data_IF_428364542521
#
_entry.id   IF_428364542521
#
_cell.length_a   1.000
_cell.length_b   1.000
_cell.length_c   1.000
_cell.angle_alpha   90.00
_cell.angle_beta   90.00
_cell.angle_gamma   90.00
#
_symmetry.space_group_name_H-M   'P 1'
#
loop_
_entity.id
_entity.type
_entity.pdbx_description
1 polymer ?
#
# COMPACT_ATOMS: atom_id res chain seq x y z
N UNK A 1 6.00 22.74 -0.34
CA UNK A 1 5.48 21.93 -1.45
C UNK A 1 4.70 21.57 -1.53
N UNK A 2 3.79 21.74 -2.58
CA UNK A 2 2.10 21.30 -2.77
C UNK A 2 2.87 19.55 -2.90
N UNK A 3 1.79 18.53 -2.16
CA UNK A 3 1.79 16.99 -2.37
C UNK A 3 1.23 16.90 -4.05
N UNK A 4 2.01 16.81 -5.05
CA UNK A 4 2.00 16.55 -6.24
C UNK A 4 1.77 14.99 -6.22
N UNK A 5 0.15 14.68 -6.06
CA UNK A 5 -0.12 12.97 -5.67
C UNK A 5 0.70 12.20 -7.16
N UNK A 6 0.36 12.59 -8.16
CA UNK A 6 1.04 11.79 -9.45
C UNK A 6 2.55 11.84 -9.63
N UNK A 7 2.99 13.17 -9.43
CA UNK A 7 4.57 13.26 -9.70
C UNK A 7 4.94 11.88 -8.42
N UNK A 8 4.87 12.00 -7.17
CA UNK A 8 5.28 11.44 -6.02
C UNK A 8 4.97 10.09 -5.91
N UNK A 9 3.79 9.53 -6.49
CA UNK A 9 3.21 7.80 -7.15
C UNK A 9 3.99 7.29 -7.94
N UNK A 10 4.59 8.46 -9.16
CA UNK A 10 5.55 8.21 -10.03
C UNK A 10 6.65 7.65 -9.68
N UNK A 11 7.34 8.67 -8.68
CA UNK A 11 8.41 8.46 -8.39
C UNK A 11 8.64 6.90 -7.17
N UNK A 12 7.27 6.98 -6.47
CA UNK A 12 7.33 5.57 -5.20
C UNK A 12 7.70 4.40 -6.83
N UNK A 13 6.58 4.49 -7.67
CA UNK A 13 6.96 3.14 -8.54
C UNK A 13 8.01 2.93 -9.45
N UNK A 14 8.56 3.86 -9.71
CA UNK A 14 10.10 3.86 -10.40
C UNK A 14 11.15 3.41 -9.32
N UNK A 15 11.67 4.16 -8.27
CA UNK A 15 12.41 4.25 -7.32
C UNK A 15 12.26 3.29 -6.00
N UNK A 16 10.94 3.00 -5.51
CA UNK A 16 10.95 1.73 -4.77
C UNK A 16 10.64 3.00 -3.19
N UNK A 17 10.08 2.16 -1.92
CA UNK A 17 10.21 3.06 -1.16
C UNK A 17 12.07 3.49 -0.64
N UNK A 18 11.90 4.62 -0.05
CA UNK A 18 13.17 5.05 0.75
C UNK A 18 13.58 3.82 1.80
N UNK A 19 15.12 3.71 1.95
CA UNK A 19 15.82 2.56 2.43
C UNK A 19 15.49 2.89 4.27
N UNK A 20 15.17 3.93 4.41
CA UNK A 20 15.54 4.59 5.46
C UNK A 20 13.96 5.33 6.70
N UNK A 21 13.54 5.25 7.38
CA UNK A 21 12.61 5.32 8.03
C UNK A 21 12.03 6.56 7.77
N UNK A 22 10.63 6.59 7.80
CA UNK A 22 9.72 7.45 7.23
C UNK A 22 10.02 8.75 8.60
N UNK A 23 9.78 9.82 7.73
CA UNK A 23 10.63 10.71 8.37
C UNK A 23 9.38 12.17 8.32
N UNK A 24 8.38 12.48 9.02
CA UNK A 24 7.63 13.90 8.74
C UNK A 24 7.98 14.98 10.05
N UNK A 25 8.13 16.31 9.32
CA UNK A 25 8.63 17.18 10.14
C UNK A 25 7.37 18.32 9.27
N UNK A 26 7.94 19.79 10.02
CA UNK A 26 7.35 20.89 9.75
C UNK A 26 7.42 21.46 7.76
N UNK A 27 8.91 21.27 7.82
CA UNK A 27 9.68 20.97 6.11
C UNK A 27 9.15 19.82 5.23
N UNK A 28 8.91 18.27 5.72
CA UNK A 28 8.65 17.32 4.98
C UNK A 28 7.18 16.97 5.53
N UNK A 29 6.18 17.68 4.52
CA UNK A 29 4.86 16.88 5.12
C UNK A 29 3.76 15.76 4.68
N UNK A 30 4.51 14.96 4.48
CA UNK A 30 4.76 13.51 3.63
C UNK A 30 6.03 12.93 3.32
N UNK A 31 5.42 11.29 3.39
CA UNK A 31 6.23 10.56 3.23
C UNK A 31 5.96 8.87 2.47
N UNK A 32 6.47 8.53 1.42
CA UNK A 32 6.00 7.71 0.84
C UNK A 32 6.46 6.36 1.59
N UNK A 33 5.70 4.95 1.62
CA UNK A 33 5.86 4.32 2.85
C UNK A 33 5.53 2.99 2.01
N UNK A 34 4.80 2.54 0.73
CA UNK A 34 4.85 1.25 -0.06
C UNK A 34 4.41 1.47 -1.30
N UNK A 35 4.91 0.15 -2.08
CA UNK A 35 4.31 0.32 -3.08
C UNK A 35 4.31 -0.86 -4.09
N UNK A 36 2.46 -1.62 -4.74
CA UNK A 36 3.00 -2.05 -5.55
C UNK A 36 2.58 -1.98 -6.53
N UNK A 37 2.85 -3.15 -7.94
CA UNK A 37 2.56 -2.66 -9.21
C UNK A 37 2.15 -3.91 -9.65
N UNK A 38 0.74 -4.49 -10.23
CA UNK A 38 0.71 -5.65 -11.15
C UNK A 38 0.15 -5.30 -12.50
N UNK A 39 0.69 -5.80 -13.61
CA UNK A 39 0.96 -5.05 -15.37
C UNK A 39 0.62 -4.24 -15.11
N UNK A 40 -0.85 -3.61 -14.91
CA UNK A 40 -1.20 -2.55 -15.39
C UNK A 40 -1.44 -2.01 -14.02
N UNK A 41 -1.70 -2.46 -13.29
CA UNK A 41 -2.48 -1.31 -11.87
C UNK A 41 -1.30 -0.89 -10.67
N UNK A 42 -1.37 0.52 -10.16
CA UNK A 42 -0.37 -0.11 -9.16
C UNK A 42 -1.07 0.79 -7.98
N UNK A 43 -0.88 0.22 -6.74
CA UNK A 43 -0.98 1.10 -5.66
C UNK A 43 0.10 2.07 -4.80
N UNK A 44 -0.03 3.04 -4.54
CA UNK A 44 1.18 3.74 -3.80
C UNK A 44 0.68 4.56 -2.21
N UNK A 45 1.49 4.07 -1.43
CA UNK A 45 0.95 4.18 0.00
C UNK A 45 1.76 5.46 0.62
N UNK A 46 1.41 6.45 1.00
CA UNK A 46 1.62 7.90 1.76
C UNK A 46 1.63 7.90 3.52
N UNK A 47 2.22 8.49 4.15
CA UNK A 47 1.81 9.15 5.39
C UNK A 47 1.84 10.48 5.06
N UNK A 48 0.94 11.36 5.52
CA UNK A 48 0.93 12.68 5.96
C UNK A 48 0.40 13.57 6.68
N UNK A 49 1.30 14.23 7.53
CA UNK A 49 0.92 15.27 8.20
C UNK A 49 -0.32 16.16 7.77
N UNK A 50 -1.26 15.88 9.13
CA UNK A 50 -2.16 16.76 9.42
C UNK A 50 -2.24 17.85 10.56
N UNK A 51 -3.31 18.35 10.88
CA UNK A 51 -3.68 19.06 11.79
C UNK A 51 -4.06 18.24 13.42
N UNK A 52 -2.75 18.11 14.51
CA UNK A 52 -3.25 17.31 15.21
C UNK A 52 -3.15 15.67 14.75
N UNK A 53 -3.45 15.16 13.54
CA UNK A 53 -3.51 13.76 13.40
C UNK A 53 -2.47 13.61 12.56
N UNK A 54 -2.38 12.31 11.64
CA UNK A 54 -1.99 12.04 10.65
C UNK A 54 -2.63 11.01 9.31
N UNK A 55 -2.38 11.51 8.33
CA UNK A 55 -3.40 10.70 7.25
C UNK A 55 -2.31 9.61 6.92
N UNK A 56 -3.09 8.69 6.40
CA UNK A 56 -2.46 7.23 5.41
C UNK A 56 -3.38 7.41 4.27
N UNK A 57 -2.61 8.01 3.41
CA UNK A 57 -2.89 7.96 1.54
C UNK A 57 -2.70 6.57 1.25
N UNK A 58 -3.86 6.28 0.26
CA UNK A 58 -3.60 5.17 -0.79
C UNK A 58 -4.20 5.73 -1.89
N UNK A 59 -3.31 5.86 -2.76
CA UNK A 59 -4.01 5.83 -4.55
C UNK A 59 -3.37 4.94 -5.07
N UNK A 60 -4.48 4.81 -6.45
CA UNK A 60 -4.62 3.96 -7.05
C UNK A 60 -3.98 4.26 -8.54
N UNK A 61 -3.54 3.61 -9.07
CA UNK A 61 -2.68 3.79 -10.61
C UNK A 61 -3.44 3.03 -11.85
N UNK A 62 -3.64 3.44 -12.99
CA UNK A 62 -3.67 2.35 -13.82
C UNK A 62 -2.93 3.06 -14.73
N UNK A 63 -2.08 1.93 -15.80
CA UNK A 63 -1.44 2.39 -17.11
C UNK A 63 -1.60 1.94 -18.21
N UNK A 64 -1.99 3.03 -19.18
CA UNK A 64 -2.66 3.09 -20.54
C UNK A 64 -1.57 3.35 -21.45
N UNK A 65 -1.59 3.77 -23.12
CA UNK A 65 -0.70 4.01 -24.06
C UNK A 65 -0.11 5.31 -23.45
N UNK A 66 -0.65 6.09 -22.72
CA UNK A 66 0.16 7.17 -22.68
C UNK A 66 0.36 7.58 -21.30
N UNK A 67 0.56 6.78 -20.65
CA UNK A 67 1.30 6.15 -19.20
C UNK A 67 0.60 6.41 -18.25
N UNK A 68 0.86 6.30 -16.86
CA UNK A 68 0.42 6.32 -15.94
C UNK A 68 -0.41 7.76 -15.41
N UNK A 69 -1.93 6.97 -14.90
CA UNK A 69 -3.23 7.83 -14.55
C UNK A 69 -3.56 7.54 -13.63
N UNK A 70 -3.64 8.46 -12.86
CA UNK A 70 -4.58 8.64 -11.42
C UNK A 70 -5.94 7.86 -10.99
N UNK A 71 -6.43 7.03 -10.67
CA UNK A 71 -7.33 6.55 -10.54
C UNK A 71 -8.42 7.28 -9.27
N UNK A 72 -7.78 7.70 -8.27
CA UNK A 72 -8.34 7.88 -7.07
C UNK A 72 -7.03 7.36 -5.97
N UNK A 73 -8.26 6.94 -4.73
CA UNK A 73 -7.81 6.35 -3.50
C UNK A 73 -8.39 6.93 -2.47
N UNK A 74 -7.63 6.55 -1.09
CA UNK A 74 -8.36 6.53 0.41
C UNK A 74 -7.45 7.15 1.30
N UNK A 75 -8.24 7.85 2.12
CA UNK A 75 -7.30 8.48 3.43
C UNK A 75 -7.79 7.87 4.39
N UNK A 76 -7.25 7.36 5.26
CA UNK A 76 -7.81 7.23 7.29
C UNK A 76 -6.89 7.94 7.53
N UNK A 77 -7.40 8.28 8.93
CA UNK A 77 -6.32 9.51 10.20
C UNK A 77 -7.05 8.48 11.12
N UNK A 78 -6.03 8.08 11.74
CA UNK A 78 -5.75 7.41 13.03
C UNK A 78 -6.49 8.07 14.49
N UNK A 79 -7.03 9.31 14.20
CA UNK A 79 -8.23 10.01 15.47
C UNK A 79 -7.23 10.17 16.26
N UNK A 80 -5.70 10.13 16.42
CA UNK A 80 -4.94 10.89 17.68
C UNK A 80 -3.66 11.43 17.12
N UNK A 81 -3.18 11.61 18.07
CA UNK A 81 -1.50 11.64 17.64
C UNK A 81 -0.35 10.92 17.30
N UNK A 82 -0.34 10.54 16.58
CA UNK A 82 0.36 9.03 16.18
C UNK A 82 2.01 9.72 16.09
N UNK A 83 2.83 9.07 16.72
CA UNK A 83 4.16 9.36 15.89
C UNK A 83 4.66 8.95 15.10
N UNK A 84 5.81 9.43 14.51
CA UNK A 84 6.49 8.51 13.70
C UNK A 84 7.17 7.20 14.19
N UNK A 85 7.92 7.12 15.24
CA UNK A 85 8.06 6.40 15.86
C UNK A 85 7.45 5.20 16.39
N UNK A 86 5.69 5.19 16.43
CA UNK A 86 4.78 4.49 16.75
C UNK A 86 4.46 3.34 14.70
N UNK A 87 5.08 4.77 14.38
CA UNK A 87 5.02 3.82 12.85
C UNK A 87 5.91 2.99 12.09
N UNK A 88 6.90 3.37 12.54
CA UNK A 88 8.06 2.64 12.41
C UNK A 88 8.28 1.46 13.45
N UNK A 89 7.28 1.43 14.46
CA UNK A 89 7.59 0.32 15.66
C UNK A 89 6.49 -0.66 15.75
N UNK A 90 5.33 -0.25 14.58
CA UNK A 90 4.42 -0.92 14.40
C UNK A 90 3.94 -2.24 14.60
N UNK A 91 5.06 -2.72 13.20
CA UNK A 91 5.16 -4.18 13.19
C UNK A 91 5.48 -5.03 14.70
N UNK A 92 6.43 -4.42 15.46
CA UNK A 92 6.84 -4.97 16.93
C UNK A 92 6.04 -4.87 17.83
N UNK A 93 4.69 -4.47 17.53
CA UNK A 93 3.20 -5.02 18.11
C UNK A 93 2.39 -6.20 17.50
N UNK A 94 2.88 -6.76 16.75
CA UNK A 94 2.47 -8.01 16.20
C UNK A 94 3.15 -9.50 16.75
N UNK A 95 2.25 -10.50 17.28
CA UNK A 95 3.25 -11.32 17.31
C UNK A 95 4.08 -11.85 16.02
N UNK A 96 5.26 -12.66 16.66
CA UNK A 96 6.25 -13.28 15.21
C UNK A 96 5.37 -13.78 14.22
N UNK A 97 6.05 -14.09 12.61
CA UNK A 97 5.26 -13.90 11.72
C UNK A 97 3.70 -14.05 11.36
N UNK A 98 3.60 -13.70 12.14
CA UNK A 98 1.65 -12.64 11.49
C UNK A 98 1.59 -11.77 10.62
N UNK A 99 0.90 -11.75 10.22
CA UNK A 99 0.46 -10.21 8.73
C UNK A 99 -1.28 -9.76 9.44
N UNK A 100 -1.23 -8.31 9.70
CA UNK A 100 -2.44 -8.20 9.24
C UNK A 100 -2.88 -7.15 8.06
N UNK A 101 -4.56 -7.25 7.64
CA UNK A 101 -4.89 -6.73 6.51
C UNK A 101 -5.24 -5.31 6.98
N UNK A 102 -5.15 -4.04 8.07
CA UNK A 102 -5.86 -3.28 8.34
C UNK A 102 -6.40 -2.47 7.85
N UNK A 103 -6.58 -2.11 6.15
CA UNK A 103 -7.12 -1.13 5.61
C UNK A 103 -7.23 -1.52 4.11
N UNK A 104 -8.74 -1.73 3.32
CA UNK A 104 -8.50 -1.80 1.77
C UNK A 104 -9.11 -0.17 1.12
N UNK A 105 -9.32 -0.65 -0.16
CA UNK A 105 -9.63 0.46 -1.01
C UNK A 105 -10.10 -0.01 -2.63
N UNK A 106 -10.88 0.69 -3.20
CA UNK A 106 -10.72 0.27 -4.65
C UNK A 106 -11.19 1.31 -5.03
N UNK A 107 -11.01 1.25 -6.21
CA UNK A 107 -11.18 2.86 -7.45
C UNK A 107 -11.92 2.36 -8.54
N UNK A 108 -12.78 2.51 -9.16
CA UNK A 108 -13.20 2.40 -10.76
C UNK A 108 -12.08 2.47 -11.80
N UNK A 109 -11.48 2.01 -12.51
CA UNK A 109 -10.30 2.19 -13.45
C UNK A 109 -11.01 2.74 -15.14
N UNK A 110 -12.36 2.60 -14.90
CA UNK A 110 -13.25 3.26 -16.20
C UNK A 110 -13.99 4.95 -15.61
N UNK A 111 -14.04 5.42 -14.82
CA UNK A 111 -14.78 6.42 -13.96
C UNK A 111 -15.42 7.40 -15.24
N UNK A 112 -15.01 7.67 -16.41
CA UNK A 112 -15.27 8.51 -17.39
C UNK A 112 -16.68 7.86 -18.31
N UNK A 113 -17.01 6.68 -17.98
CA UNK A 113 -17.97 5.58 -18.77
C UNK A 113 -19.36 6.36 -17.62
N UNK A 114 -20.39 6.81 -19.17
CA UNK A 114 -21.63 6.85 -18.39
C UNK A 114 -22.60 5.90 -18.17
N UNK A 115 -21.93 4.46 -18.23
CA UNK A 115 -22.75 3.38 -18.03
C UNK A 115 -21.85 2.59 -17.06
N UNK A 116 -22.55 2.10 -15.74
CA UNK A 116 -21.61 0.78 -14.85
C UNK A 116 -21.46 -0.63 -15.13
N UNK A 117 -21.75 -1.11 -16.21
CA UNK A 117 -21.84 -2.50 -16.68
C UNK A 117 -20.26 -2.76 -17.15
N UNK A 118 -19.56 -3.35 -16.98
CA UNK A 118 -18.43 -4.40 -17.04
C UNK A 118 -17.28 -2.72 -16.32
N UNK A 119 -17.40 -2.39 -15.38
CA UNK A 119 -16.43 -1.38 -14.85
C UNK A 119 -15.32 -2.22 -14.17
N UNK A 120 -14.30 -2.16 -14.40
CA UNK A 120 -13.14 -2.77 -14.00
C UNK A 120 -12.49 -1.86 -12.71
N UNK A 121 -12.48 -2.60 -11.72
CA UNK A 121 -12.01 -2.67 -10.59
C UNK A 121 -10.59 -2.25 -10.38
N UNK A 122 -9.92 -1.34 -9.46
CA UNK A 122 -8.69 -1.56 -9.31
C UNK A 122 -8.67 -1.81 -7.21
N UNK A 123 -8.44 -2.37 -7.16
CA UNK A 123 -9.12 -2.98 -5.48
C UNK A 123 -7.31 -2.57 -4.84
N UNK A 124 -7.11 -2.60 -3.45
CA UNK A 124 -6.44 -2.80 -2.68
C UNK A 124 -6.04 -2.83 -1.37
N UNK A 125 -5.09 -3.63 -0.53
CA UNK A 125 -5.09 -3.90 0.89
C UNK A 125 -4.23 -3.21 1.15
N UNK A 126 -3.73 -2.90 2.13
CA UNK A 126 -2.41 -2.76 3.30
C UNK A 126 -2.53 -3.22 4.28
N UNK A 127 -1.20 -4.10 4.15
CA UNK A 127 -0.43 -4.74 5.10
C UNK A 127 0.64 -4.07 6.39
N UNK A 128 0.49 -4.87 7.47
CA UNK A 128 1.50 -4.54 8.41
C UNK A 128 1.80 -6.11 8.64
N UNK A 129 3.08 -6.66 8.38
CA UNK A 129 4.01 -7.26 8.33
C UNK A 129 4.69 -7.32 9.92
N UNK A 130 4.56 -8.51 10.66
CA UNK A 130 5.36 -8.60 12.38
C UNK A 130 6.54 -8.71 11.91
N UNK A 131 7.36 -9.29 13.01
CA UNK A 131 8.84 -9.65 12.96
C UNK A 131 9.14 -10.89 12.25
N UNK A 132 10.34 -11.43 11.95
CA UNK A 132 10.61 -12.47 11.37
C UNK A 132 9.65 -12.55 9.63
N UNK A 133 8.88 -12.09 9.03
CA UNK A 133 8.25 -11.48 7.84
C UNK A 133 9.00 -11.09 7.31
N UNK A 134 9.76 -11.80 6.06
CA UNK A 134 10.66 -11.29 5.10
C UNK A 134 9.92 -10.53 4.03
N UNK A 135 9.62 -11.93 3.21
CA UNK A 135 8.67 -11.43 2.12
C UNK A 135 7.26 -11.80 1.90
N UNK A 136 6.54 -10.93 1.49
CA UNK A 136 5.46 -11.52 0.96
C UNK A 136 4.95 -11.70 -0.73
N UNK A 137 4.15 -12.77 -0.62
CA UNK A 137 4.46 -13.84 -1.72
C UNK A 137 2.56 -13.51 -2.32
N UNK A 138 2.48 -12.88 -3.11
CA UNK A 138 1.39 -12.93 -3.73
C UNK A 138 1.15 -13.55 -5.46
N UNK A 139 -0.20 -14.38 -5.18
CA UNK A 139 -0.50 -15.57 -6.15
C UNK A 139 1.01 -16.25 -6.66
N UNK A 140 1.65 -16.61 -5.50
CA UNK A 140 2.79 -17.46 -5.80
C UNK A 140 4.35 -16.96 -6.96
N UNK A 141 3.52 -15.05 -7.56
CA UNK A 141 4.25 -15.32 -8.20
C UNK A 141 5.20 -13.69 -8.25
N UNK A 142 4.56 -12.75 -7.42
CA UNK A 142 4.95 -11.16 -7.25
C UNK A 142 5.06 -11.57 -5.27
N UNK A 143 6.63 -11.54 -5.34
CA UNK A 143 7.36 -11.08 -4.06
C UNK A 143 7.82 -9.42 -3.82
N UNK A 144 7.22 -9.37 -2.53
CA UNK A 144 7.68 -8.01 -2.20
C UNK A 144 8.27 -8.25 -0.92
N UNK A 145 9.47 -7.23 -0.71
CA UNK A 145 10.38 -7.35 0.09
C UNK A 145 9.42 -6.61 1.10
N UNK A 146 9.85 -7.42 2.79
CA UNK A 146 8.98 -6.40 3.63
C UNK A 146 9.91 -5.56 3.93
N UNK A 147 9.81 -4.07 4.21
CA UNK A 147 10.22 -2.82 4.64
C UNK A 147 10.57 -3.18 6.49
N UNK A 148 11.64 -2.32 6.52
CA UNK A 148 12.09 -2.15 8.04
C UNK A 148 10.83 -1.83 8.88
N UNK A 149 9.33 -0.95 9.08
CA UNK A 149 8.50 -0.74 9.60
C UNK A 149 7.38 -1.95 9.01
N UNK A 150 7.58 -2.55 8.27
CA UNK A 150 6.60 -3.62 8.14
C UNK A 150 5.11 -3.21 7.57
N UNK A 151 5.08 -2.09 6.73
CA UNK A 151 4.00 -1.85 6.46
C UNK A 151 3.94 -1.90 4.71
N UNK A 152 3.07 -2.89 4.07
CA UNK A 152 2.96 -3.18 2.54
C UNK A 152 1.91 -2.66 2.25
N UNK A 153 1.44 -2.34 0.73
CA UNK A 153 0.49 -2.48 0.27
C UNK A 153 0.48 -3.32 -1.10
N UNK A 154 -0.85 -4.22 -1.03
CA UNK A 154 -1.21 -5.40 -2.35
C UNK A 154 -2.34 -4.76 -3.29
N UNK A 155 -1.76 -4.65 -4.35
CA UNK A 155 -2.79 -4.14 -5.65
C UNK A 155 -3.39 -5.45 -6.24
N UNK A 156 -4.49 -5.23 -7.03
CA UNK A 156 -5.00 -6.34 -7.57
C UNK A 156 -6.24 -5.19 -8.18
N UNK A 157 -6.20 -5.96 -9.75
CA UNK A 157 -7.28 -5.53 -10.44
C UNK A 157 -8.92 -6.93 -11.26
N UNK A 158 -8.08 -8.23 -10.38
CA UNK A 158 -8.87 -9.18 -10.62
C UNK A 158 -10.33 -8.94 -9.50
N UNK A 159 -11.51 -9.67 -9.70
CA UNK A 159 -12.66 -9.45 -9.00
C UNK A 159 -12.44 -10.42 -7.72
N UNK A 160 -11.65 -11.36 -7.90
CA UNK A 160 -11.17 -12.56 -6.99
C UNK A 160 -10.06 -11.69 -6.24
N UNK A 161 -9.90 -11.40 -4.80
CA UNK A 161 -8.46 -11.19 -4.18
C UNK A 161 -7.52 -12.22 -4.77
N UNK A 162 -6.26 -11.67 -4.78
CA UNK A 162 -5.16 -12.75 -4.58
C UNK A 162 -4.70 -13.82 -3.70
N UNK A 163 -4.26 -14.61 -3.85
CA UNK A 163 -3.84 -15.63 -2.43
C UNK A 163 -2.27 -14.99 -1.99
N UNK A 164 -2.47 -14.48 -0.74
CA UNK A 164 -0.82 -13.44 -0.25
C UNK A 164 -0.05 -14.94 1.45
N UNK A 165 0.80 -14.82 0.67
CA UNK A 165 1.38 -15.90 1.85
C UNK A 165 2.79 -15.16 2.39
N UNK A 166 3.13 -15.01 3.61
CA UNK A 166 4.10 -14.45 4.24
C UNK A 166 5.46 -15.41 4.41
N UNK A 167 6.46 -15.39 4.32
CA UNK A 167 7.71 -15.76 3.90
C UNK A 167 8.97 -15.38 5.27
N UNK A 168 9.33 -16.33 5.90
CA UNK A 168 10.97 -16.09 6.45
C UNK A 168 11.80 -15.45 5.52
N UNK A 169 13.08 -15.36 6.36
CA UNK A 169 14.25 -15.23 5.43
C UNK A 169 14.88 -15.94 5.01
N UNK A 170 14.73 -16.74 5.24
CA UNK A 170 14.77 -18.74 4.73
C UNK A 170 13.95 -19.20 3.69
N UNK A 171 12.93 -18.25 3.31
CA UNK A 171 11.69 -18.99 2.47
C UNK A 171 10.89 -19.45 2.83
N UNK A 172 10.84 -19.97 3.99
CA UNK A 172 9.80 -20.57 4.93
C UNK A 172 8.35 -19.85 4.88
N UNK A 173 7.46 -20.60 4.60
CA UNK A 173 5.90 -20.00 4.61
C UNK A 173 5.47 -20.03 6.21
N UNK A 174 5.32 -18.80 6.33
CA UNK A 174 4.53 -18.14 7.80
C UNK A 174 3.51 -18.50 7.98
N UNK A 175 2.21 -17.86 7.36
CA UNK A 175 0.93 -17.53 7.26
C UNK A 175 0.47 -17.42 6.16
N UNK A 176 -0.79 -17.53 5.41
CA UNK A 176 -1.74 -17.17 4.94
C UNK A 176 -2.55 -15.93 5.46
N UNK A 177 -2.73 -14.65 4.32
CA UNK A 177 -3.69 -13.54 4.44
C UNK A 177 -4.63 -13.32 4.08
N UNK A 178 -5.85 -14.12 4.52
CA UNK A 178 -7.07 -13.53 3.85
C UNK A 178 -7.12 -12.00 3.58
N UNK A 179 -6.86 -11.50 2.33
CA UNK A 179 -7.63 -10.34 2.04
C UNK A 179 -9.07 -10.18 1.30
N UNK A 180 -9.59 -8.85 1.75
CA UNK A 180 -11.16 -8.42 1.83
C UNK A 180 -11.02 -8.45 0.21
N UNK A 181 -12.72 -9.12 0.29
CA UNK A 181 -13.28 -9.08 -1.47
C UNK A 181 -12.91 -7.79 -1.98
N UNK A 182 -12.88 -7.86 -3.01
CA UNK A 182 -12.63 -6.29 -4.03
C UNK A 182 -13.88 -6.12 -4.22
N UNK A 183 -14.53 -5.19 -5.31
CA UNK A 183 -16.04 -4.72 -5.46
C UNK A 183 -16.22 -5.41 -6.46
#
# INVERSE_FOLDING_TARGET
>A
MAYDILGESLRLILDGPPDGPVRLSRRRRFAAVAVDVSEDVACTRFVRRGVGCFWDDTHHLARDGDGWKLLGGGSGSTGGPWSTDEFEQARYRLPAGCVTAPGHGATTRDSDRLLPWGARWVSSASLLAGPEVATIVVDGRRELTVPEHGHLVVVWGSRKPPRVVARDIGGRELTDVVLPKGR
#
